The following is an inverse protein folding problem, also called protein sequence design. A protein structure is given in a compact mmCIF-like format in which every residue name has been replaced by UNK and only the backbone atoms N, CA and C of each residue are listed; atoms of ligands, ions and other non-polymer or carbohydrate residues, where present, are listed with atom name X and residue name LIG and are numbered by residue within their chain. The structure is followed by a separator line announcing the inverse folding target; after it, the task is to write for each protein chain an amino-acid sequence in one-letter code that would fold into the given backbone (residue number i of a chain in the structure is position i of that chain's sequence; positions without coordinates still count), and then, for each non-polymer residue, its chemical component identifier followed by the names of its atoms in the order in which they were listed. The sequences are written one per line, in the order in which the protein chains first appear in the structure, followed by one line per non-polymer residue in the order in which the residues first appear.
data_IF_423840180829
#
_entry.id   IF_423840180829
#
_cell.length_a   1.000
_cell.length_b   1.000
_cell.length_c   1.000
_cell.angle_alpha   90.00
_cell.angle_beta   90.00
_cell.angle_gamma   90.00
#
_symmetry.space_group_name_H-M   'P 1'
#
loop_
_entity.id
_entity.type
_entity.pdbx_description
1 polymer ?
#
# COMPACT_ATOMS: atom_id res chain seq x y z
N UNK A 1 -26.10 -3.67 30.10
CA UNK A 1 -24.82 -3.04 30.32
C UNK A 1 -24.46 -3.79 29.27
N UNK A 2 -23.79 -4.11 28.07
CA UNK A 2 -23.23 -5.14 27.58
C UNK A 2 -22.28 -4.48 26.33
N UNK A 3 -21.10 -4.53 26.32
CA UNK A 3 -20.26 -3.50 25.73
C UNK A 3 -20.51 -3.65 24.03
N UNK A 4 -20.11 -2.88 23.24
CA UNK A 4 -19.88 -3.04 21.95
C UNK A 4 -18.45 -3.33 21.73
N UNK A 5 -18.38 -4.04 20.86
CA UNK A 5 -17.24 -4.62 20.75
C UNK A 5 -17.46 -4.15 19.20
N UNK A 6 -16.32 -3.11 17.93
CA UNK A 6 -16.82 -2.96 16.70
C UNK A 6 -15.87 -4.02 16.32
N UNK A 7 -17.04 -4.88 15.65
CA UNK A 7 -16.45 -5.59 14.54
C UNK A 7 -15.77 -5.55 13.51
N UNK A 8 -14.39 -5.44 13.59
CA UNK A 8 -13.08 -5.20 12.41
C UNK A 8 -13.65 -6.70 11.19
N UNK A 9 -14.77 -6.53 10.64
CA UNK A 9 -14.64 -7.36 9.60
C UNK A 9 -13.61 -6.79 8.60
N UNK A 10 -12.70 -7.32 8.83
CA UNK A 10 -11.94 -7.68 7.41
C UNK A 10 -12.53 -8.44 6.51
N UNK A 11 -13.11 -7.97 5.68
CA UNK A 11 -13.99 -8.53 4.39
C UNK A 11 -12.82 -8.52 3.32
N UNK A 12 -12.42 -9.77 2.36
CA UNK A 12 -11.66 -10.13 1.16
C UNK A 12 -12.41 -10.92 0.45
N UNK A 13 -12.70 -10.52 -0.63
CA UNK A 13 -13.67 -11.28 -1.42
C UNK A 13 -13.77 -10.29 -3.05
N UNK A 14 -13.39 -10.66 -4.28
CA UNK A 14 -12.60 -11.59 -4.41
C UNK A 14 -11.50 -11.60 -4.85
N UNK A 15 -10.74 -12.41 -4.72
CA UNK A 15 -9.31 -12.58 -5.26
C UNK A 15 -9.77 -13.79 -6.21
N UNK A 16 -9.66 -13.81 -7.25
CA UNK A 16 -8.23 -13.59 -8.15
C UNK A 16 -8.67 -12.84 -9.67
N UNK A 17 -7.87 -11.39 -9.79
CA UNK A 17 -7.02 -10.91 -9.63
C UNK A 17 -7.14 -9.43 -10.17
N UNK A 18 -6.86 -8.47 -9.28
CA UNK A 18 -6.70 -7.22 -9.64
C UNK A 18 -4.96 -7.23 -10.01
N UNK A 19 -4.69 -6.61 -10.92
CA UNK A 19 -3.00 -6.43 -11.42
C UNK A 19 -2.77 -5.19 -10.69
N UNK A 20 -3.75 -4.34 -9.63
CA UNK A 20 -3.40 -3.13 -9.35
C UNK A 20 -4.22 -3.17 -7.47
N UNK A 21 -3.40 -2.52 -6.86
CA UNK A 21 -4.06 -2.62 -5.35
C UNK A 21 -3.70 -0.88 -5.19
N UNK A 22 -4.51 -0.67 -4.33
CA UNK A 22 -4.97 0.38 -3.97
C UNK A 22 -4.71 0.68 -2.69
N UNK A 23 -2.97 1.87 -1.87
CA UNK A 23 -3.19 1.84 -1.06
C UNK A 23 -2.96 3.39 -0.36
N UNK A 24 -3.52 3.39 0.67
CA UNK A 24 -4.36 4.43 1.05
C UNK A 24 -3.77 4.54 2.87
N UNK A 25 -3.39 6.00 3.08
CA UNK A 25 -3.16 6.66 4.40
C UNK A 25 -2.79 7.70 4.36
N UNK A 26 -3.35 8.06 5.62
CA UNK A 26 -3.50 9.54 6.47
C UNK A 26 -1.70 10.23 6.91
N UNK A 27 -1.98 11.33 6.40
CA UNK A 27 -0.93 12.43 7.10
C UNK A 27 -1.39 12.99 7.98
N UNK A 28 -0.83 13.71 9.20
CA UNK A 28 -1.27 13.97 10.29
C UNK A 28 -0.65 15.19 10.43
N UNK A 29 0.20 15.73 10.24
CA UNK A 29 1.31 16.83 10.46
C UNK A 29 2.29 16.71 9.09
N UNK A 30 3.11 17.27 8.90
CA UNK A 30 3.82 17.85 7.52
C UNK A 30 5.13 16.70 7.84
N UNK A 31 5.76 16.02 7.04
CA UNK A 31 6.74 15.10 7.62
C UNK A 31 7.35 14.18 5.92
N UNK A 32 8.17 14.13 6.02
CA UNK A 32 8.82 13.09 5.14
C UNK A 32 8.53 11.26 5.13
N UNK A 33 7.78 11.29 4.14
CA UNK A 33 6.71 9.88 3.95
C UNK A 33 7.70 9.52 2.73
N UNK A 34 8.07 7.51 3.33
CA UNK A 34 8.47 6.73 2.52
C UNK A 34 7.56 5.58 1.94
N UNK A 35 7.13 5.04 0.99
CA UNK A 35 6.20 4.19 0.97
C UNK A 35 6.60 3.08 -0.23
N UNK A 36 6.84 2.28 0.51
CA UNK A 36 8.16 0.93 -0.09
C UNK A 36 7.35 -0.37 0.41
N UNK A 37 7.39 -1.06 -1.05
CA UNK A 37 6.87 -2.80 -1.03
C UNK A 37 7.95 -3.51 -1.30
N UNK A 38 7.65 -4.60 -0.26
CA UNK A 38 8.95 -5.75 0.25
C UNK A 38 7.84 -7.29 -0.70
N UNK A 39 8.70 -7.61 -0.68
CA UNK A 39 8.17 -9.58 -1.14
C UNK A 39 7.69 -10.23 0.53
N UNK A 40 7.58 -11.64 1.08
CA UNK A 40 7.78 -12.22 1.93
C UNK A 40 9.54 -12.69 2.33
N UNK A 41 9.98 -12.53 1.08
CA UNK A 41 11.31 -12.95 1.77
C UNK A 41 12.22 -11.37 2.35
N UNK A 42 11.25 -10.54 2.40
CA UNK A 42 11.99 -8.57 3.10
C UNK A 42 13.03 -8.39 2.02
N UNK A 43 12.49 -8.47 0.56
CA UNK A 43 13.33 -7.89 -0.60
C UNK A 43 12.34 -7.01 -1.17
N UNK A 44 13.13 -5.88 -1.04
CA UNK A 44 12.71 -4.45 -1.70
C UNK A 44 12.26 -4.91 -2.72
N UNK A 45 10.76 -4.51 -3.74
CA UNK A 45 10.30 -4.85 -5.07
C UNK A 45 10.12 -3.43 -5.60
N UNK A 46 9.81 -2.24 -4.72
CA UNK A 46 9.34 -1.41 -5.16
C UNK A 46 9.43 -0.11 -4.25
N UNK A 47 9.64 1.38 -4.63
CA UNK A 47 9.40 1.96 -4.12
C UNK A 47 8.43 3.05 -5.43
N UNK A 48 7.17 3.42 -4.36
CA UNK A 48 6.38 4.52 -4.44
C UNK A 48 6.49 5.89 -3.90
N UNK A 49 7.09 6.15 -3.04
CA UNK A 49 7.46 7.53 -2.38
C UNK A 49 8.85 7.31 -2.00
N UNK A 50 9.56 8.32 -2.27
CA UNK A 50 11.15 8.03 -1.96
C UNK A 50 11.43 9.52 -0.93
N UNK A 51 11.20 9.23 0.27
CA UNK A 51 12.03 10.30 1.27
C UNK A 51 11.19 11.83 1.05
N UNK A 52 9.67 11.81 0.52
CA UNK A 52 8.94 12.75 0.29
C UNK A 52 7.98 13.85 0.87
N UNK A 53 8.48 15.40 1.62
CA UNK A 53 7.85 16.00 2.08
C UNK A 53 6.41 16.03 1.31
N UNK A 54 5.60 15.36 2.35
CA UNK A 54 3.89 15.37 2.62
C UNK A 54 3.02 16.21 3.52
N UNK A 55 1.93 17.27 2.80
CA UNK A 55 1.50 17.85 3.86
C UNK A 55 0.50 17.01 4.61
N UNK A 56 -0.02 17.62 5.60
CA UNK A 56 -1.51 16.84 5.94
C UNK A 56 -2.97 16.33 5.23
N UNK A 57 -3.17 15.22 5.13
CA UNK A 57 -4.04 14.83 4.31
C UNK A 57 -4.25 13.71 4.11
N UNK A 58 -5.33 13.03 3.36
CA UNK A 58 -5.54 11.94 2.50
C UNK A 58 -4.77 11.44 1.40
N UNK A 59 -4.14 10.30 1.17
CA UNK A 59 -3.29 10.00 0.43
C UNK A 59 -3.69 8.40 -0.08
N UNK A 60 -4.14 8.05 -1.29
CA UNK A 60 -4.21 6.95 -2.17
C UNK A 60 -3.35 6.98 -3.59
N UNK A 61 -2.59 5.97 -3.39
CA UNK A 61 -1.75 5.01 -4.85
C UNK A 61 -2.27 4.28 -4.99
N UNK A 62 -2.37 3.75 -6.18
CA UNK A 62 -2.37 2.36 -6.77
C UNK A 62 -1.12 1.68 -7.57
N UNK A 63 -0.96 0.77 -7.02
CA UNK A 63 0.14 -0.15 -7.60
C UNK A 63 0.03 -1.37 -8.19
N UNK A 64 0.86 -1.87 -9.08
CA UNK A 64 0.75 -3.02 -9.98
C UNK A 64 2.31 -3.41 -9.86
N UNK A 65 2.57 -4.88 -9.56
CA UNK A 65 3.38 -5.38 -9.74
C UNK A 65 3.59 -5.71 -11.42
N UNK A 66 4.54 -4.76 -11.51
CA UNK A 66 5.00 -5.18 -13.08
C UNK A 66 5.85 -6.36 -13.00
N UNK A 67 5.51 -7.29 -13.86
CA UNK A 67 6.16 -8.81 -14.26
C UNK A 67 7.46 -7.85 -14.93
N UNK A 68 8.41 -8.50 -14.71
CA UNK A 68 9.65 -8.19 -14.73
C UNK A 68 9.92 -8.79 -16.29
N UNK A 69 9.52 -7.84 -17.10
CA UNK A 69 9.69 -8.47 -18.89
C UNK A 69 11.12 -9.13 -18.62
N UNK A 70 10.95 -10.11 -19.36
CA UNK A 70 12.44 -10.51 -19.67
C UNK A 70 13.02 -10.24 -20.61
N UNK A 71 14.06 -9.16 -20.33
CA UNK A 71 14.97 -8.63 -20.83
C UNK A 71 15.49 -9.56 -21.79
N UNK A 72 15.20 -9.65 -23.57
CA UNK A 72 15.52 -10.49 -23.65
C UNK A 72 16.77 -10.56 -24.04
N UNK A 73 17.87 -11.58 -24.71
CA UNK A 73 18.98 -11.54 -24.17
C UNK A 73 19.38 -10.44 -25.30
#
# INVERSE_FOLDING_TARGET
MENTTPDSSLKIAPNPFSSETSISFSVYETDNVSLKIYNTENKEIAVIIKNKKLEPGEYSFKWSPKKRSQIPL
#
